data_IF_939423608574
#
_entry.id   IF_939423608574
#
_cell.length_a   1.000
_cell.length_b   1.000
_cell.length_c   1.000
_cell.angle_alpha   90.00
_cell.angle_beta   90.00
_cell.angle_gamma   90.00
#
_symmetry.space_group_name_H-M   'P 1'
#
loop_
_entity.id
_entity.type
_entity.pdbx_description
1 polymer ?
#
# COMPACT_ATOMS: atom_id res chain seq x y z
N UNK A 1 -18.16 25.51 -25.25
CA UNK A 1 -16.30 25.99 -24.79
C UNK A 1 -15.70 25.32 -23.34
N UNK A 2 -16.83 25.00 -22.45
CA UNK A 2 -16.79 24.43 -21.10
C UNK A 2 -16.33 22.93 -21.77
N UNK A 3 -17.09 22.07 -22.77
CA UNK A 3 -16.55 20.83 -23.06
C UNK A 3 -14.86 21.02 -23.30
N UNK A 4 -14.79 21.82 -24.11
CA UNK A 4 -13.47 21.43 -24.51
C UNK A 4 -12.14 21.84 -22.96
N UNK A 5 -12.84 22.59 -22.04
CA UNK A 5 -12.03 22.94 -20.96
C UNK A 5 -11.98 21.88 -20.44
N UNK A 6 -13.14 21.14 -19.91
CA UNK A 6 -13.22 19.22 -19.38
C UNK A 6 -12.45 18.86 -20.26
N UNK A 7 -12.81 18.68 -21.35
CA UNK A 7 -11.21 17.62 -22.00
C UNK A 7 -10.00 17.79 -21.91
N UNK A 8 -9.72 19.35 -21.70
CA UNK A 8 -8.19 19.88 -21.53
C UNK A 8 -7.75 19.18 -20.20
N UNK A 9 -8.66 19.22 -19.39
CA UNK A 9 -8.54 18.66 -18.09
C UNK A 9 -8.09 17.28 -17.48
N UNK A 10 -9.32 16.45 -18.26
CA UNK A 10 -8.87 15.18 -18.55
C UNK A 10 -7.55 14.30 -19.04
N UNK A 11 -7.80 15.42 -20.32
CA UNK A 11 -5.97 15.11 -21.03
C UNK A 11 -4.58 15.31 -19.95
N UNK A 12 -5.06 16.52 -19.60
CA UNK A 12 -3.59 17.05 -18.09
C UNK A 12 -3.68 15.91 -17.18
N UNK A 13 -4.69 15.25 -17.11
CA UNK A 13 -4.79 14.72 -15.36
C UNK A 13 -4.28 13.27 -15.90
N UNK A 14 -4.87 12.72 -17.59
CA UNK A 14 -4.20 11.56 -17.66
C UNK A 14 -2.48 11.60 -17.96
N UNK A 15 -2.06 13.01 -18.73
CA UNK A 15 -0.44 13.40 -18.43
C UNK A 15 0.34 13.17 -16.86
N UNK A 16 -0.55 14.10 -16.07
CA UNK A 16 -0.58 13.99 -14.63
C UNK A 16 0.03 12.77 -14.27
N UNK A 17 -1.13 11.77 -14.35
CA UNK A 17 -0.86 10.52 -13.81
C UNK A 17 0.25 9.40 -14.29
N UNK A 18 0.56 9.73 -15.73
CA UNK A 18 1.41 8.76 -16.55
C UNK A 18 2.63 9.47 -15.81
N UNK A 19 3.06 10.58 -15.35
CA UNK A 19 4.13 11.42 -14.54
C UNK A 19 3.88 11.11 -13.42
N UNK A 20 3.40 11.10 -12.74
CA UNK A 20 3.01 10.52 -11.28
C UNK A 20 3.57 9.20 -11.12
N UNK A 21 3.56 8.60 -11.91
CA UNK A 21 3.50 6.74 -12.08
C UNK A 21 5.21 7.07 -12.06
N UNK A 22 5.46 7.34 -13.30
CA UNK A 22 7.30 7.51 -13.50
C UNK A 22 7.91 8.47 -12.46
N UNK A 23 7.56 9.19 -11.96
CA UNK A 23 8.08 10.18 -10.79
C UNK A 23 7.99 9.55 -9.02
N UNK A 24 7.21 9.08 -9.09
CA UNK A 24 6.59 8.93 -7.20
C UNK A 24 6.76 7.02 -7.41
N UNK A 25 6.70 6.77 -7.89
CA UNK A 25 6.53 4.96 -7.83
C UNK A 25 8.23 4.60 -8.83
N UNK A 26 8.93 5.24 -9.69
CA UNK A 26 9.89 4.68 -10.27
C UNK A 26 9.28 3.32 -11.10
N UNK A 27 8.45 3.50 -12.03
CA UNK A 27 7.81 2.70 -12.82
C UNK A 27 8.50 1.29 -13.24
N UNK A 28 9.88 1.86 -14.07
CA UNK A 28 10.14 0.38 -14.41
C UNK A 28 10.83 -0.44 -13.95
N UNK A 29 11.25 -0.05 -12.41
CA UNK A 29 11.73 -1.67 -11.45
C UNK A 29 10.48 -1.99 -10.60
N UNK A 30 9.09 -0.90 -10.66
CA UNK A 30 7.62 -1.45 -10.09
C UNK A 30 7.55 -2.40 -10.82
N UNK A 31 7.18 -2.66 -12.24
CA UNK A 31 6.55 -3.12 -13.04
C UNK A 31 7.68 -4.67 -13.44
N UNK A 32 8.88 -4.70 -13.00
CA UNK A 32 9.42 -6.04 -13.13
C UNK A 32 9.07 -6.67 -12.24
N UNK A 33 9.22 -6.34 -10.95
CA UNK A 33 8.51 -6.94 -9.45
C UNK A 33 7.11 -7.41 -9.66
N UNK A 34 6.13 -6.13 -10.01
CA UNK A 34 4.73 -6.64 -9.85
C UNK A 34 4.26 -6.30 -11.39
N UNK A 35 4.25 -7.26 -12.34
CA UNK A 35 3.59 -7.14 -13.47
C UNK A 35 1.73 -6.29 -13.75
N UNK A 36 1.13 -7.29 -12.89
CA UNK A 36 -0.29 -6.72 -12.65
C UNK A 36 -0.35 -5.40 -12.87
N UNK A 37 0.45 -4.20 -12.41
CA UNK A 37 0.26 -2.76 -11.74
C UNK A 37 0.70 -2.35 -13.38
N UNK A 38 0.77 -2.89 -14.15
CA UNK A 38 0.40 -2.51 -15.41
C UNK A 38 -1.39 -2.27 -15.99
N UNK A 39 -1.96 -2.83 -15.36
CA UNK A 39 -3.55 -2.54 -15.76
C UNK A 39 -4.09 -1.56 -14.52
N UNK A 40 -3.50 -1.37 -13.25
CA UNK A 40 -4.51 -0.03 -12.99
C UNK A 40 -3.81 1.45 -13.56
N UNK A 41 -2.35 1.47 -14.00
CA UNK A 41 -1.31 2.25 -14.44
C UNK A 41 -1.91 2.65 -16.10
N UNK A 42 -2.12 1.53 -17.10
CA UNK A 42 -2.92 1.93 -18.47
C UNK A 42 -4.55 2.15 -18.52
N UNK A 43 -4.88 1.39 -16.97
CA UNK A 43 -6.55 1.46 -17.13
C UNK A 43 -6.65 2.86 -16.21
N UNK A 44 -5.79 3.51 -15.54
CA UNK A 44 -5.78 5.02 -15.17
C UNK A 44 -5.70 5.61 -16.40
N UNK A 45 -4.93 5.78 -17.30
CA UNK A 45 -4.81 6.63 -18.21
C UNK A 45 -6.04 6.74 -19.11
N UNK A 46 -6.11 5.43 -19.83
CA UNK A 46 -7.33 5.32 -20.71
C UNK A 46 -8.81 5.72 -20.14
N UNK A 47 -8.83 5.41 -18.81
CA UNK A 47 -10.57 5.75 -18.20
C UNK A 47 -10.60 7.39 -18.24
N UNK A 48 -9.11 8.19 -18.46
CA UNK A 48 -8.97 9.37 -18.37
C UNK A 48 -9.27 9.65 -19.85
N UNK A 49 -8.42 9.16 -20.86
CA UNK A 49 -8.46 10.08 -22.01
C UNK A 49 -10.05 9.36 -22.92
N UNK A 50 -10.80 8.42 -22.44
CA UNK A 50 -11.92 8.06 -22.82
C UNK A 50 -12.71 8.97 -21.73
N UNK A 51 -12.52 9.39 -20.64
CA UNK A 51 -14.07 10.43 -20.59
C UNK A 51 -13.54 11.92 -21.40
N UNK A 52 -12.10 12.45 -21.50
CA UNK A 52 -12.02 13.56 -22.94
C UNK A 52 -12.72 13.14 -24.08
N UNK A 53 -12.73 12.21 -24.82
CA UNK A 53 -13.49 11.77 -25.84
C UNK A 53 -15.03 11.82 -25.77
N UNK A 54 -15.56 10.98 -24.49
CA UNK A 54 -16.61 11.52 -24.77
C UNK A 54 -16.96 12.59 -24.35
N UNK A 55 -16.45 13.32 -23.61
CA UNK A 55 -16.97 14.92 -23.12
C UNK A 55 -17.22 15.70 -24.92
N UNK A 56 -16.23 15.22 -25.47
CA UNK A 56 -16.29 15.98 -26.53
C UNK A 56 -17.15 16.02 -27.90
N UNK A 57 -18.23 15.19 -27.22
CA UNK A 57 -19.23 14.30 -27.98
C UNK A 57 -20.75 15.58 -27.76
N UNK A 58 -20.85 16.19 -29.18
CA UNK A 58 -22.01 17.15 -28.91
C UNK A 58 -23.20 17.17 -27.91
N UNK A 59 -24.03 15.41 -27.78
CA UNK A 59 -24.81 15.35 -27.07
C UNK A 59 -25.02 15.65 -25.91
N UNK A 60 -23.96 15.93 -25.28
CA UNK A 60 -23.99 15.11 -23.73
C UNK A 60 -24.10 16.14 -22.27
N UNK A 61 -25.10 17.35 -22.71
CA UNK A 61 -25.67 18.61 -21.96
C UNK A 61 -26.94 18.16 -21.24
N UNK A 62 -26.89 16.97 -20.40
CA UNK A 62 -28.53 16.73 -19.62
C UNK A 62 -28.55 18.02 -18.43
N UNK A 63 -29.84 18.53 -18.96
CA UNK A 63 -30.17 19.74 -17.76
C UNK A 63 -29.84 19.24 -16.42
N UNK A 64 -29.76 20.45 -15.39
CA UNK A 64 -29.41 20.63 -14.46
C UNK A 64 -29.53 19.64 -13.19
N UNK A 65 -30.80 18.92 -13.26
CA UNK A 65 -31.17 17.72 -12.65
C UNK A 65 -31.17 16.65 -12.90
N UNK A 66 -30.47 16.75 -13.98
CA UNK A 66 -29.65 14.95 -14.08
C UNK A 66 -28.21 15.34 -13.38
N UNK A 67 -27.77 16.45 -13.95
CA UNK A 67 -26.49 16.69 -13.18
C UNK A 67 -26.28 16.62 -11.56
N UNK A 68 -27.02 17.39 -11.22
CA UNK A 68 -27.52 17.34 -10.07
C UNK A 68 -27.81 15.64 -9.11
N UNK A 69 -28.18 14.86 -9.69
CA UNK A 69 -28.28 13.19 -9.89
C UNK A 69 -27.00 12.61 -10.12
N UNK A 70 -26.34 12.70 -10.95
CA UNK A 70 -25.14 12.14 -11.55
C UNK A 70 -23.92 12.41 -10.19
N UNK A 71 -23.88 13.83 -9.57
CA UNK A 71 -23.08 13.91 -8.59
C UNK A 71 -23.81 12.99 -7.19
N UNK A 72 -24.65 13.14 -6.69
CA UNK A 72 -25.51 12.37 -5.98
C UNK A 72 -24.89 10.72 -6.11
N UNK A 73 -25.09 9.87 -7.16
CA UNK A 73 -24.70 8.77 -7.47
C UNK A 73 -22.90 8.27 -7.56
N UNK A 74 -21.82 9.78 -7.77
CA UNK A 74 -20.97 9.95 -7.58
C UNK A 74 -20.01 9.58 -6.14
N UNK A 75 -21.06 10.38 -5.31
CA UNK A 75 -21.00 10.70 -3.58
C UNK A 75 -21.47 8.94 -2.87
N UNK A 76 -22.89 8.50 -3.42
CA UNK A 76 -22.61 7.38 -3.04
C UNK A 76 -21.90 6.14 -3.15
N UNK A 77 -21.15 5.93 -4.62
CA UNK A 77 -20.16 5.35 -5.39
C UNK A 77 -18.69 5.82 -4.35
N UNK A 78 -18.26 7.07 -4.32
CA UNK A 78 -17.26 6.99 -3.23
C UNK A 78 -17.10 6.68 -1.93
N UNK A 79 -18.09 6.83 -1.17
CA UNK A 79 -18.65 6.23 0.22
C UNK A 79 -18.42 5.09 -0.01
N UNK A 80 -18.76 3.83 -0.98
CA UNK A 80 -18.76 2.80 -0.96
C UNK A 80 -17.18 2.60 -1.20
N UNK A 81 -16.58 2.75 -1.92
CA UNK A 81 -14.91 2.52 -2.29
C UNK A 81 -14.31 3.20 -0.87
N UNK A 82 -14.60 4.09 -0.29
CA UNK A 82 -13.14 4.48 0.90
C UNK A 82 -13.89 3.30 1.93
N UNK A 83 -14.95 3.19 1.93
CA UNK A 83 -15.58 2.04 3.55
C UNK A 83 -14.80 1.07 2.90
N UNK A 84 -15.06 0.30 1.34
CA UNK A 84 -14.29 -0.71 1.22
C UNK A 84 -12.43 -1.02 1.87
N UNK A 85 -12.15 0.37 1.02
CA UNK A 85 -10.74 0.45 1.40
C UNK A 85 -9.87 0.60 2.60
N UNK A 86 -11.11 1.20 3.41
CA UNK A 86 -10.77 0.96 5.09
C UNK A 86 -10.80 0.24 5.50
N UNK A 87 -11.38 -0.93 5.35
CA UNK A 87 -12.18 -2.01 5.62
C UNK A 87 -11.02 -3.28 5.34
N UNK A 88 -10.30 -3.21 4.14
CA UNK A 88 -9.15 -3.84 3.85
C UNK A 88 -7.52 -3.56 4.47
N UNK A 89 -8.07 -2.01 4.74
CA UNK A 89 -6.13 -1.65 5.72
C UNK A 89 -6.81 -2.19 6.65
N UNK A 90 -7.68 -2.11 7.19
CA UNK A 90 -7.90 -2.95 8.64
C UNK A 90 -7.40 -4.10 8.96
N UNK A 91 -7.76 -4.93 8.05
CA UNK A 91 -7.74 -6.55 7.57
C UNK A 91 -5.95 -6.86 7.54
N UNK A 92 -5.69 -5.89 6.16
CA UNK A 92 -4.30 -6.65 6.05
C UNK A 92 -3.66 -5.48 7.04
N UNK A 93 -3.74 -4.92 8.33
CA UNK A 93 -3.11 -4.36 9.41
C UNK A 93 -2.98 -4.94 10.49
N UNK A 94 -4.23 -5.99 10.38
CA UNK A 94 -4.35 -7.15 11.49
C UNK A 94 -3.42 -8.55 11.24
N UNK A 95 -3.85 -8.79 9.76
CA UNK A 95 -2.97 -9.89 9.02
C UNK A 95 -1.53 -9.91 9.57
N UNK A 96 -0.90 -8.79 8.98
CA UNK A 96 0.39 -8.37 9.27
C UNK A 96 0.90 -8.34 10.90
N UNK A 97 -0.07 -7.80 11.84
CA UNK A 97 -0.03 -7.72 12.78
C UNK A 97 0.06 -8.73 13.75
N UNK A 98 -0.56 -9.95 13.41
CA UNK A 98 -0.77 -11.35 13.70
C UNK A 98 0.56 -11.68 13.50
N UNK A 99 1.08 -11.38 12.21
CA UNK A 99 1.97 -12.44 11.47
C UNK A 99 3.22 -12.35 12.53
N UNK A 100 3.59 -11.53 12.88
CA UNK A 100 5.05 -11.13 13.55
C UNK A 100 5.81 -10.87 12.66
N UNK A 101 5.91 -11.52 11.71
CA UNK A 101 7.04 -11.52 10.30
C UNK A 101 6.78 -10.30 9.46
N UNK A 102 7.29 -9.16 9.63
CA UNK A 102 7.66 -8.36 8.98
C UNK A 102 6.70 -7.17 8.67
N UNK A 103 6.79 -5.87 8.60
CA UNK A 103 5.60 -4.93 8.39
C UNK A 103 5.19 -5.07 7.17
N UNK A 104 3.72 -4.82 6.78
CA UNK A 104 3.50 -4.33 5.56
C UNK A 104 4.11 -4.26 3.92
N UNK A 105 4.09 -4.18 3.10
CA UNK A 105 5.12 -3.78 1.63
C UNK A 105 5.09 -2.40 1.81
N UNK A 106 5.95 -1.44 1.93
CA UNK A 106 6.14 -0.52 1.60
C UNK A 106 6.12 0.41 0.69
N UNK A 107 5.50 -0.50 -0.69
CA UNK A 107 4.52 0.24 -1.89
C UNK A 107 3.37 0.07 -1.25
N UNK A 108 2.74 -0.62 -1.07
CA UNK A 108 1.78 -0.76 -0.47
C UNK A 108 0.94 0.35 0.37
N UNK A 109 1.80 0.81 1.24
CA UNK A 109 1.80 1.88 2.27
C UNK A 109 1.31 3.06 1.56
N UNK A 110 2.47 3.31 0.45
CA UNK A 110 2.79 4.28 -0.41
C UNK A 110 1.40 4.92 -0.83
N UNK A 111 1.03 3.77 -1.69
CA UNK A 111 -0.04 3.80 -2.56
C UNK A 111 -0.93 3.73 -2.15
N UNK A 112 -1.19 3.54 -0.61
CA UNK A 112 -3.05 3.69 -0.43
C UNK A 112 -2.66 4.80 0.78
N UNK A 113 -1.56 5.44 0.61
CA UNK A 113 -1.18 6.90 0.90
C UNK A 113 -1.74 7.94 0.22
N UNK A 114 -0.65 7.77 -1.07
CA UNK A 114 -1.41 8.51 -2.40
C UNK A 114 -2.61 7.98 -2.85
N UNK A 115 -3.58 7.01 -2.65
CA UNK A 115 -4.84 7.10 -3.05
C UNK A 115 -5.91 7.77 -1.96
N UNK A 116 -5.26 7.91 -0.88
CA UNK A 116 -6.32 8.10 0.33
C UNK A 116 -5.91 9.86 0.54
N UNK A 117 -4.89 10.43 -0.30
CA UNK A 117 -4.72 11.95 -0.45
C UNK A 117 -5.19 12.48 -1.57
N UNK A 118 -5.35 11.67 -3.07
CA UNK A 118 -6.25 11.96 -3.75
C UNK A 118 -7.37 11.98 -3.86
N UNK A 119 -8.40 11.33 -2.67
CA UNK A 119 -9.66 11.04 -2.20
C UNK A 119 -9.67 12.11 -1.62
N UNK A 120 -8.90 12.71 -0.65
CA UNK A 120 -9.15 13.70 0.44
C UNK A 120 -9.63 15.04 -0.53
N UNK A 121 -8.12 14.97 -1.60
CA UNK A 121 -8.33 15.96 -3.05
C UNK A 121 -9.72 16.09 -3.84
N UNK A 122 -10.34 14.90 -4.00
CA UNK A 122 -11.95 14.81 -4.52
C UNK A 122 -12.65 15.73 -3.82
N UNK A 123 -12.58 15.69 -2.17
CA UNK A 123 -14.01 16.34 -1.38
C UNK A 123 -13.58 17.90 -1.23
N UNK A 124 -12.39 18.03 -1.40
CA UNK A 124 -11.91 19.80 -1.49
C UNK A 124 -12.97 20.46 -2.43
N UNK A 125 -13.48 20.10 -3.70
CA UNK A 125 -13.97 20.95 -4.69
C UNK A 125 -15.87 20.96 -4.25
N UNK A 126 -16.29 20.42 -3.54
CA UNK A 126 -17.79 20.35 -2.80
C UNK A 126 -17.61 21.07 -1.92
N UNK A 127 -16.90 22.14 -1.06
CA UNK A 127 -16.87 23.06 -0.68
C UNK A 127 -16.85 24.61 -1.14
N UNK A 128 -16.95 24.28 -2.63
CA UNK A 128 -16.81 25.69 -3.31
C UNK A 128 -18.15 25.67 -4.10
N UNK A 129 -19.49 24.60 -4.46
CA UNK A 129 -20.04 24.74 -5.52
C UNK A 129 -21.27 26.10 -5.59
N UNK A 130 -21.25 26.81 -6.68
CA UNK A 130 -22.38 27.69 -6.79
C UNK A 130 -23.19 27.43 -6.84
N UNK A 131 -24.31 26.94 -6.03
CA UNK A 131 -26.00 26.48 -6.25
C UNK A 131 -26.36 26.54 -7.56
N UNK A 132 -25.97 28.01 -7.97
CA UNK A 132 -26.68 28.48 -9.50
C UNK A 132 -26.72 28.41 -10.61
N UNK A 133 -25.30 27.87 -10.81
CA UNK A 133 -25.00 27.43 -12.31
C UNK A 133 -24.13 26.07 -12.96
N UNK A 134 -25.28 25.92 -13.98
CA UNK A 134 -25.30 24.02 -14.22
C UNK A 134 -24.14 24.16 -14.82
N UNK A 135 -23.42 24.81 -15.50
CA UNK A 135 -21.84 24.91 -15.93
C UNK A 135 -20.71 24.68 -15.47
N UNK A 136 -20.74 25.42 -13.75
CA UNK A 136 -19.92 25.24 -13.04
C UNK A 136 -20.22 23.99 -12.41
N UNK A 137 -21.54 23.52 -11.93
CA UNK A 137 -21.86 21.77 -11.57
C UNK A 137 -21.32 20.84 -12.04
N UNK A 138 -21.27 20.89 -13.96
CA UNK A 138 -20.68 19.88 -14.55
C UNK A 138 -19.20 20.04 -14.81
N UNK A 139 -18.78 21.36 -14.42
CA UNK A 139 -17.23 21.07 -14.70
C UNK A 139 -16.89 21.20 -13.27
N UNK A 140 -17.28 20.69 -11.66
CA UNK A 140 -16.93 20.43 -10.87
C UNK A 140 -17.26 18.52 -10.92
N UNK A 141 -17.92 18.56 -11.75
CA UNK A 141 -18.28 16.73 -11.74
C UNK A 141 -17.46 16.20 -11.92
N UNK A 142 -17.05 16.49 -13.42
CA UNK A 142 -15.72 15.81 -13.92
C UNK A 142 -14.66 16.02 -13.49
N UNK A 143 -13.84 17.18 -12.51
CA UNK A 143 -13.00 17.37 -12.18
C UNK A 143 -12.78 16.34 -10.91
N UNK A 144 -14.32 16.24 -10.05
CA UNK A 144 -14.15 14.74 -9.51
C UNK A 144 -13.76 13.70 -9.53
N UNK A 145 -14.88 13.67 -10.78
CA UNK A 145 -15.03 12.16 -11.56
C UNK A 145 -13.41 11.79 -11.96
N UNK A 146 -12.75 12.94 -12.45
CA UNK A 146 -11.23 12.79 -12.11
C UNK A 146 -10.17 12.26 -11.42
N UNK A 147 -10.15 13.12 -10.29
CA UNK A 147 -9.93 12.41 -8.83
C UNK A 147 -9.94 11.44 -8.08
N UNK A 148 -11.78 10.86 -8.28
CA UNK A 148 -11.58 9.73 -7.89
C UNK A 148 -10.95 8.39 -8.72
N UNK A 149 -11.71 8.60 -9.93
CA UNK A 149 -11.00 7.59 -10.71
C UNK A 149 -9.27 7.33 -10.41
N UNK A 150 -8.10 8.52 -10.18
CA UNK A 150 -7.47 8.40 -9.91
C UNK A 150 -7.03 7.21 -8.53
N UNK A 151 -8.04 8.17 -7.61
CA UNK A 151 -7.78 7.50 -6.23
C UNK A 151 -8.22 5.79 -6.45
N UNK A 152 -8.97 5.33 -7.07
CA UNK A 152 -9.65 4.41 -7.16
C UNK A 152 -8.61 3.49 -7.83
N UNK A 153 -7.69 3.80 -8.38
CA UNK A 153 -6.45 2.74 -9.15
C UNK A 153 -5.68 3.05 -8.83
N UNK A 154 -5.55 4.08 -7.87
CA UNK A 154 -4.03 3.57 -6.70
C UNK A 154 -4.28 3.04 -5.47
N UNK A 155 -5.97 2.67 -4.91
CA UNK A 155 -6.01 1.54 -4.22
C UNK A 155 -6.09 0.01 -4.58
N UNK A 156 -6.47 0.00 -6.41
CA UNK A 156 -6.61 -1.17 -6.42
C UNK A 156 -5.09 -1.58 -6.86
N UNK A 157 -4.30 -0.67 -7.31
CA UNK A 157 -2.99 -0.83 -7.38
C UNK A 157 -1.96 -0.91 -5.84
N UNK A 158 -2.40 -0.70 -4.74
CA UNK A 158 -2.27 -1.30 -3.35
C UNK A 158 -2.53 -2.48 -3.25
N UNK A 159 -3.78 -3.05 -3.51
CA UNK A 159 -4.20 -4.04 -3.25
C UNK A 159 -3.90 -5.17 -4.06
N UNK A 160 -3.60 -4.87 -4.81
CA UNK A 160 -2.62 -6.02 -6.26
C UNK A 160 -1.27 -6.10 -5.74
N UNK A 161 -0.55 -5.02 -4.97
CA UNK A 161 0.51 -5.20 -4.58
C UNK A 161 0.78 -6.31 -3.45
N UNK A 162 0.09 -5.61 -2.36
CA UNK A 162 -0.58 -6.28 -1.11
C UNK A 162 -0.61 -8.50 -1.31
N UNK A 163 -1.69 -8.01 -2.45
CA UNK A 163 -1.85 -9.61 -2.57
C UNK A 163 -1.09 -10.35 -2.89
N UNK A 164 -0.06 -9.77 -4.02
CA UNK A 164 1.22 -10.52 -4.84
C UNK A 164 1.94 -11.16 -3.79
N UNK A 165 2.25 -10.08 -2.59
CA UNK A 165 3.30 -10.18 -1.71
C UNK A 165 2.88 -11.37 -0.73
N UNK A 166 1.43 -11.29 -0.24
CA UNK A 166 0.83 -12.09 -0.07
C UNK A 166 1.25 -13.87 -0.54
N UNK A 167 0.77 -13.84 -1.37
CA UNK A 167 0.72 -14.90 -2.19
C UNK A 167 2.52 -15.54 -2.02
N UNK A 168 2.98 -14.66 -2.24
CA UNK A 168 4.86 -15.19 -2.33
C UNK A 168 5.45 -15.63 -1.08
N UNK A 169 4.48 -14.69 0.07
CA UNK A 169 5.02 -14.90 1.38
C UNK A 169 4.97 -16.61 1.72
N UNK A 170 3.25 -17.30 1.35
CA UNK A 170 2.75 -18.36 1.80
C UNK A 170 3.60 -19.24 0.87
N UNK A 171 4.33 -19.26 -0.79
CA UNK A 171 5.01 -20.01 -1.33
C UNK A 171 6.22 -20.25 -0.96
N UNK A 172 7.04 -19.07 -0.02
CA UNK A 172 8.09 -19.12 0.23
C UNK A 172 8.04 -20.19 1.70
N UNK A 173 7.00 -20.29 2.41
CA UNK A 173 6.90 -20.55 3.73
C UNK A 173 6.92 -22.31 3.73
N UNK A 174 5.91 -22.93 2.15
CA UNK A 174 6.64 -24.41 2.20
C UNK A 174 7.65 -25.09 1.25
N UNK A 175 8.09 -23.91 0.85
CA UNK A 175 9.51 -25.06 0.19
C UNK A 175 10.69 -24.97 1.06
N UNK A 176 10.42 -24.07 2.81
CA UNK A 176 11.44 -24.34 3.54
C UNK A 176 11.13 -25.44 4.91
N UNK A 177 9.86 -26.16 4.21
CA UNK A 177 9.62 -27.30 5.22
C UNK A 177 9.98 -28.79 5.03
N UNK A 178 10.48 -28.92 3.26
CA UNK A 178 11.10 -30.19 3.05
C UNK A 178 12.49 -30.32 3.34
N UNK A 179 12.90 -29.90 3.77
CA UNK A 179 14.82 -29.95 3.67
C UNK A 179 15.57 -30.02 4.54
N UNK A 180 15.00 -30.54 5.85
CA UNK A 180 16.44 -31.69 7.14
C UNK A 180 15.21 -32.41 7.49
N UNK A 181 15.66 -33.88 7.12
CA UNK A 181 15.41 -35.39 7.42
C UNK A 181 16.65 -35.51 8.67
N UNK A 182 16.21 -36.21 9.54
CA UNK A 182 16.79 -35.87 10.62
C UNK A 182 18.27 -36.93 10.76
N UNK A 183 19.64 -36.54 10.50
CA UNK A 183 20.61 -37.19 10.08
C UNK A 183 21.17 -37.93 11.85
N UNK A 184 20.58 -38.87 12.40
CA UNK A 184 21.10 -39.76 13.12
C UNK A 184 21.79 -40.80 12.58
N UNK A 185 23.19 -40.31 13.23
CA UNK A 185 24.15 -41.49 13.50
C UNK A 185 24.90 -42.45 12.32
N UNK A 186 25.88 -42.51 12.48
CA UNK A 186 27.04 -43.09 11.85
C UNK A 186 28.59 -42.45 11.72
N UNK A 187 29.43 -43.43 12.81
CA UNK A 187 30.71 -43.53 12.66
C UNK A 187 31.62 -42.58 13.53
N UNK A 188 32.36 -43.19 14.45
CA UNK A 188 33.45 -42.38 15.04
C UNK A 188 34.38 -42.86 14.25
N UNK A 189 35.63 -41.93 14.12
CA UNK A 189 36.76 -41.97 14.37
C UNK A 189 37.94 -41.03 14.88
N UNK A 190 38.50 -41.22 15.74
CA UNK A 190 39.53 -40.27 16.60
C UNK A 190 41.08 -40.12 15.71
N UNK A 191 41.69 -39.55 15.41
CA UNK A 191 42.80 -39.43 14.87
C UNK A 191 43.52 -39.21 16.00
N UNK A 192 44.39 -40.05 17.12
CA UNK A 192 45.07 -39.53 17.97
C UNK A 192 46.37 -39.39 17.12
N UNK A 193 46.97 -37.96 17.36
CA UNK A 193 47.74 -37.23 17.22
C UNK A 193 48.65 -37.29 18.10
N UNK A 194 49.81 -38.10 18.64
CA UNK A 194 50.99 -37.62 19.85
C UNK A 194 51.78 -37.47 19.33
N UNK A 195 52.95 -36.11 19.73
CA UNK A 195 53.77 -35.52 19.59
C UNK A 195 53.72 -34.42 20.67
N UNK A 196 54.79 -34.97 22.12
CA UNK A 196 54.67 -33.60 22.99
C UNK A 196 55.87 -33.07 22.96
N UNK A 197 56.31 -32.59 23.92
CA UNK A 197 57.17 -32.04 24.43
C UNK A 197 57.23 -30.94 25.60
N UNK A 198 57.27 -31.29 27.01
CA UNK A 198 58.37 -30.55 28.11
C UNK A 198 57.81 -29.27 28.05
N UNK A 199 57.35 -28.85 29.60
CA UNK A 199 57.41 -28.82 30.77
C UNK A 199 56.53 -27.68 31.57
N UNK A 200 56.73 -27.76 33.07
CA UNK A 200 55.40 -27.28 33.60
C UNK A 200 55.10 -26.04 34.67
N UNK A 201 53.97 -25.73 35.18
CA UNK A 201 53.63 -25.32 37.24
C UNK A 201 52.61 -25.08 36.81
N UNK A 202 51.64 -25.46 37.96
CA UNK A 202 50.31 -25.09 38.62
C UNK A 202 50.24 -23.79 39.72
N UNK A 203 49.60 -23.80 40.51
CA UNK A 203 47.97 -23.81 40.32
C UNK A 203 47.14 -22.16 41.06
N UNK A 204 46.33 -22.15 41.59
CA UNK A 204 45.37 -21.19 42.64
C UNK A 204 44.11 -20.58 41.80
N UNK A 205 43.09 -19.56 42.16
CA UNK A 205 42.33 -20.52 43.15
C UNK A 205 40.82 -20.39 43.27
N UNK A 206 40.22 -21.36 43.78
CA UNK A 206 38.99 -20.92 45.01
C UNK A 206 37.17 -20.30 44.30
N UNK A 207 36.44 -21.36 43.47
CA UNK A 207 35.64 -21.04 44.78
C UNK A 207 34.48 -20.05 44.57
N UNK A 208 33.12 -20.76 43.86
CA UNK A 208 31.67 -20.41 44.18
C UNK A 208 30.65 -19.83 45.57
N UNK A 209 29.87 -19.41 45.75
CA UNK A 209 28.98 -19.28 45.41
C UNK A 209 28.00 -17.96 45.88
N UNK A 210 26.55 -17.78 45.77
CA UNK A 210 25.61 -17.73 46.24
C UNK A 210 24.99 -16.15 46.83
N UNK A 211 23.98 -15.98 46.38
CA UNK A 211 22.73 -15.21 47.35
C UNK A 211 22.68 -13.83 47.60
N UNK A 212 21.48 -13.33 47.08
CA UNK A 212 20.30 -12.96 47.94
C UNK A 212 20.24 -11.98 48.76
N UNK A 213 19.36 -10.81 48.60
CA UNK A 213 18.63 -10.21 49.94
C UNK A 213 18.99 -8.95 50.49
N UNK A 214 18.22 -7.83 50.14
CA UNK A 214 18.62 -6.52 50.82
C UNK A 214 17.18 -5.52 50.29
N UNK A 215 16.14 -5.49 50.38
CA UNK A 215 14.83 -5.17 51.18
C UNK A 215 15.43 -4.07 52.13
N UNK A 216 14.69 -2.95 51.16
CA UNK A 216 14.02 -1.83 52.55
C UNK A 216 14.65 -0.75 52.45
N UNK A 217 14.23 0.64 52.06
CA UNK A 217 13.54 1.56 53.13
C UNK A 217 12.49 2.17 52.02
N UNK A 218 11.49 2.61 52.10
CA UNK A 218 10.60 3.30 52.91
C UNK A 218 10.14 4.52 52.63
N UNK A 219 8.63 5.01 52.04
CA UNK A 219 8.06 6.31 52.31
C UNK A 219 8.22 8.14 52.11
N UNK A 220 7.74 8.62 51.68
CA UNK A 220 5.99 9.00 51.70
C UNK A 220 5.81 10.16 51.00
N UNK A 221 4.48 10.17 50.08
CA UNK A 221 3.38 10.87 50.89
C UNK A 221 3.08 12.08 50.61
N UNK A 222 2.48 12.42 49.63
CA UNK A 222 1.46 12.95 49.89
C UNK A 222 0.66 13.16 48.17
#
# INVERSE_FOLDING_TARGET
MYSVAIGLMYSLSALAWLLFWRRSLAMPALLQRYPLLQAPWLGGALVQLVGAALVLHPDTSAGKEFEAVLFDVLHSRADLVLSASASILVVATVVYGMQQQSPPPQTFIRLMSYAMVALLGFMLPIVWIPQTQSEWMRLLRHMQTAAFNGGLFLVCAGLITLLEDLMRSESGAVSSDHGTAPSVGAQGHVPITATGTDSPALPQGIEHPQSAEERHKHTTGQ
#
